data_IF_612881100819
#
_entry.id   IF_612881100819
#
_cell.length_a   1.000
_cell.length_b   1.000
_cell.length_c   1.000
_cell.angle_alpha   90.00
_cell.angle_beta   90.00
_cell.angle_gamma   90.00
#
_symmetry.space_group_name_H-M   'P 1'
#
loop_
_entity.id
_entity.type
_entity.pdbx_description
1 polymer ?
#
# COMPACT_ATOMS: atom_id res chain seq x y z
N UNK A 1 37.50 -25.60 -11.60
CA UNK A 1 37.82 -26.20 -10.59
C UNK A 1 38.52 -27.12 -10.73
N UNK A 2 38.57 -27.87 -12.26
CA UNK A 2 40.07 -28.85 -12.14
C UNK A 2 41.18 -27.98 -12.83
N UNK A 3 41.83 -27.52 -12.84
CA UNK A 3 42.96 -26.43 -13.62
C UNK A 3 43.51 -27.04 -13.13
N UNK A 4 44.35 -27.49 -12.28
CA UNK A 4 45.58 -27.75 -11.19
C UNK A 4 45.44 -29.08 -10.87
N UNK A 5 44.84 -29.99 -12.02
CA UNK A 5 44.91 -31.73 -11.31
C UNK A 5 45.92 -32.01 -11.68
N UNK A 6 47.07 -33.19 -11.26
CA UNK A 6 47.79 -34.17 -12.06
C UNK A 6 47.41 -34.46 -13.61
N UNK A 7 48.65 -34.85 -14.77
CA UNK A 7 48.12 -35.15 -15.69
C UNK A 7 47.24 -36.09 -15.97
N UNK A 8 46.92 -37.13 -15.11
CA UNK A 8 46.06 -38.43 -15.19
C UNK A 8 45.10 -38.26 -15.03
N UNK A 9 44.33 -37.25 -14.12
CA UNK A 9 43.05 -36.73 -13.64
C UNK A 9 42.62 -35.71 -14.42
N UNK A 10 43.50 -35.13 -14.84
CA UNK A 10 43.39 -33.87 -15.97
C UNK A 10 42.48 -34.28 -17.26
N UNK A 11 42.91 -36.01 -17.87
CA UNK A 11 42.77 -36.31 -18.62
C UNK A 11 41.41 -36.95 -18.65
N UNK A 12 40.71 -37.35 -17.48
CA UNK A 12 39.47 -37.18 -17.36
C UNK A 12 38.01 -36.38 -17.57
N UNK A 13 38.91 -35.30 -18.01
CA UNK A 13 38.12 -34.12 -18.31
C UNK A 13 38.28 -33.35 -19.81
N UNK A 14 38.91 -34.68 -20.77
CA UNK A 14 38.89 -34.32 -22.28
C UNK A 14 37.46 -33.97 -22.44
N UNK A 15 37.07 -32.69 -23.43
CA UNK A 15 35.83 -33.13 -23.99
C UNK A 15 35.63 -34.20 -24.92
N UNK A 16 34.13 -34.03 -25.11
CA UNK A 16 34.35 -35.48 -25.87
C UNK A 16 34.00 -34.62 -27.98
N UNK A 17 34.33 -36.01 -28.22
CA UNK A 17 34.41 -35.56 -29.86
C UNK A 17 32.82 -34.11 -29.98
N UNK A 18 32.79 -33.58 -31.02
CA UNK A 18 31.93 -32.97 -31.11
C UNK A 18 30.44 -33.12 -31.87
N UNK A 19 29.47 -32.28 -30.96
CA UNK A 19 28.11 -33.41 -31.53
C UNK A 19 27.89 -33.26 -33.24
N UNK A 20 27.24 -33.97 -33.18
CA UNK A 20 26.43 -34.01 -34.85
C UNK A 20 25.45 -33.19 -35.09
N UNK A 21 25.87 -32.19 -36.04
CA UNK A 21 25.02 -31.06 -36.22
C UNK A 21 23.51 -31.46 -36.88
N UNK A 22 22.77 -31.10 -35.87
CA UNK A 22 21.00 -31.33 -36.43
C UNK A 22 20.74 -29.62 -36.90
N UNK A 23 19.46 -29.35 -38.03
CA UNK A 23 19.01 -28.43 -37.94
C UNK A 23 18.23 -27.60 -36.61
N UNK A 24 18.42 -26.65 -36.49
CA UNK A 24 17.01 -25.68 -35.58
C UNK A 24 15.79 -26.46 -35.88
N UNK A 25 14.91 -26.63 -34.82
CA UNK A 25 14.23 -27.82 -34.49
C UNK A 25 12.75 -26.39 -35.14
N UNK A 26 12.87 -25.10 -34.95
CA UNK A 26 11.95 -24.20 -35.15
C UNK A 26 12.81 -22.54 -36.28
N UNK A 27 12.08 -22.23 -37.11
CA UNK A 27 12.87 -20.79 -37.43
C UNK A 27 13.08 -19.91 -36.53
N UNK A 28 13.91 -18.34 -37.39
CA UNK A 28 14.08 -17.31 -36.36
C UNK A 28 12.45 -17.25 -35.84
N UNK A 29 12.81 -15.85 -34.76
CA UNK A 29 11.42 -15.42 -34.75
C UNK A 29 11.15 -14.33 -36.25
N UNK A 30 12.33 -13.61 -36.90
CA UNK A 30 12.42 -12.93 -38.10
C UNK A 30 11.02 -13.86 -39.42
N UNK A 31 12.08 -14.72 -39.63
CA UNK A 31 11.44 -15.67 -40.10
C UNK A 31 10.12 -15.92 -40.37
N UNK A 32 9.43 -16.47 -38.87
CA UNK A 32 7.75 -16.86 -38.85
C UNK A 32 7.24 -16.01 -39.31
N UNK A 33 6.21 -16.38 -40.18
CA UNK A 33 5.32 -15.84 -40.81
C UNK A 33 4.06 -16.20 -39.59
N UNK A 34 4.11 -14.75 -39.09
CA UNK A 34 3.13 -14.49 -37.83
C UNK A 34 1.76 -13.70 -38.30
N UNK A 35 0.38 -14.11 -37.77
CA UNK A 35 -0.79 -13.25 -37.64
C UNK A 35 -0.70 -11.86 -37.20
N UNK A 36 -0.47 -10.42 -38.18
CA UNK A 36 0.34 -9.36 -37.59
C UNK A 36 -0.80 -9.04 -36.11
N UNK A 37 -0.54 -8.26 -35.33
CA UNK A 37 -1.77 -7.61 -34.48
C UNK A 37 -2.68 -6.74 -35.16
N UNK A 38 -3.75 -6.85 -34.62
CA UNK A 38 -5.13 -5.39 -35.13
C UNK A 38 -5.05 -5.02 -33.82
N UNK A 39 -5.19 -3.51 -34.54
CA UNK A 39 -5.84 -2.41 -33.88
C UNK A 39 -7.28 -3.05 -32.73
N UNK A 40 -7.52 -2.14 -31.73
CA UNK A 40 -8.91 -2.34 -31.12
C UNK A 40 -9.94 -1.33 -31.75
N UNK A 41 -10.03 -1.19 -32.76
CA UNK A 41 -10.63 -0.34 -33.29
C UNK A 41 -12.65 -0.77 -33.44
N UNK A 42 -12.30 -2.61 -34.08
CA UNK A 42 -13.10 -2.93 -34.19
C UNK A 42 -14.42 -3.23 -32.87
N UNK A 43 -13.86 -2.59 -31.74
CA UNK A 43 -14.67 -3.28 -30.22
C UNK A 43 -15.00 -1.83 -30.03
N UNK A 44 -14.83 -0.33 -30.48
CA UNK A 44 -15.61 0.39 -30.09
C UNK A 44 -17.27 0.46 -29.96
N UNK A 45 -18.04 -0.56 -30.66
CA UNK A 45 -19.10 -0.60 -30.61
C UNK A 45 -19.58 -1.15 -29.20
N UNK A 46 -18.91 -1.77 -28.33
CA UNK A 46 -19.09 -2.24 -26.79
C UNK A 46 -19.15 -1.29 -25.95
N UNK A 47 -18.83 -0.09 -26.06
CA UNK A 47 -18.92 1.20 -25.11
C UNK A 47 -20.07 1.27 -24.57
N UNK A 48 -20.47 1.97 -23.27
CA UNK A 48 -22.12 2.49 -23.07
C UNK A 48 -22.13 3.81 -23.45
N UNK A 49 -23.30 4.17 -23.93
CA UNK A 49 -23.75 4.79 -24.66
C UNK A 49 -23.78 6.13 -23.18
N UNK A 50 -22.86 6.85 -23.53
CA UNK A 50 -22.88 7.96 -21.98
C UNK A 50 -24.18 8.33 -21.69
N UNK A 51 -25.35 8.31 -22.03
CA UNK A 51 -26.86 9.09 -21.56
C UNK A 51 -27.09 7.76 -20.83
N UNK A 52 -26.68 6.60 -20.90
CA UNK A 52 -27.12 5.20 -20.37
C UNK A 52 -26.22 5.09 -18.55
N UNK A 53 -25.18 5.70 -19.31
CA UNK A 53 -23.79 5.22 -17.62
C UNK A 53 -24.49 6.47 -16.45
N UNK A 54 -24.65 5.95 -15.29
CA UNK A 54 -25.07 6.45 -14.19
C UNK A 54 -23.48 7.55 -13.55
N UNK A 55 -23.38 8.89 -12.98
CA UNK A 55 -22.52 9.58 -12.51
C UNK A 55 -21.92 8.44 -11.92
N UNK A 56 -20.67 8.20 -11.90
CA UNK A 56 -19.96 7.26 -10.95
C UNK A 56 -20.29 7.63 -9.86
N UNK A 57 -20.46 6.51 -8.97
CA UNK A 57 -20.85 6.63 -7.46
C UNK A 57 -19.34 6.63 -6.68
N UNK A 58 -19.59 8.25 -6.13
CA UNK A 58 -18.14 8.46 -5.06
C UNK A 58 -18.32 7.74 -3.90
N UNK A 59 -16.96 6.52 -3.74
CA UNK A 59 -17.34 6.04 -2.19
C UNK A 59 -15.98 6.98 -1.44
N UNK A 60 -16.78 6.87 -0.31
CA UNK A 60 -15.56 7.62 1.00
C UNK A 60 -14.19 6.91 0.51
N UNK A 61 -13.32 8.19 0.65
CA UNK A 61 -11.84 8.08 0.32
C UNK A 61 -11.39 7.69 1.73
N UNK A 62 -10.23 7.30 1.82
CA UNK A 62 -9.93 6.95 3.08
C UNK A 62 -9.24 8.08 4.00
N UNK A 63 -9.13 9.33 3.34
CA UNK A 63 -8.91 10.40 4.27
C UNK A 63 -10.03 11.12 4.71
N UNK A 64 -11.03 11.30 3.86
CA UNK A 64 -12.29 11.60 4.20
C UNK A 64 -12.99 10.83 5.34
N UNK A 65 -13.06 9.61 4.89
CA UNK A 65 -13.00 8.65 6.61
C UNK A 65 -11.98 8.97 7.47
N UNK A 66 -11.39 9.51 7.65
CA UNK A 66 -10.14 9.66 8.83
C UNK A 66 -10.65 11.07 8.95
N UNK A 67 -10.90 12.33 8.35
CA UNK A 67 -11.61 13.36 8.30
C UNK A 67 -13.05 12.93 9.71
N UNK A 68 -13.99 12.41 8.97
CA UNK A 68 -15.04 12.01 9.76
C UNK A 68 -14.77 11.60 10.99
N UNK A 69 -14.22 10.74 11.39
CA UNK A 69 -14.03 10.01 12.48
C UNK A 69 -13.37 11.19 13.88
N UNK A 70 -12.16 12.03 13.30
CA UNK A 70 -11.98 12.68 13.90
C UNK A 70 -13.09 14.03 14.53
N UNK A 71 -13.87 14.47 13.81
CA UNK A 71 -14.91 15.27 13.57
C UNK A 71 -15.74 14.65 14.42
N UNK A 72 -15.98 14.15 14.78
CA UNK A 72 -17.11 12.79 15.31
C UNK A 72 -16.80 12.89 16.75
N UNK A 73 -14.90 12.39 16.59
CA UNK A 73 -14.62 12.38 18.22
C UNK A 73 -14.49 13.80 19.25
N UNK A 74 -14.12 14.73 17.59
CA UNK A 74 -13.86 15.73 18.23
C UNK A 74 -15.01 16.64 18.92
N UNK A 75 -16.21 16.48 18.38
CA UNK A 75 -17.39 16.74 18.45
C UNK A 75 -17.86 16.18 19.88
N UNK A 76 -17.93 14.58 20.15
CA UNK A 76 -18.02 14.03 21.55
C UNK A 76 -17.28 14.42 22.85
N UNK A 77 -15.91 15.23 22.21
CA UNK A 77 -15.24 15.20 23.60
C UNK A 77 -15.51 16.89 24.25
N UNK A 78 -15.79 17.67 22.73
CA UNK A 78 -16.13 19.07 23.15
C UNK A 78 -17.58 18.94 24.08
N UNK A 79 -18.24 17.93 23.51
CA UNK A 79 -19.97 18.22 24.45
C UNK A 79 -19.34 17.66 26.11
N UNK A 80 -18.50 16.37 26.33
CA UNK A 80 -17.98 15.83 27.27
C UNK A 80 -17.62 16.95 28.31
N UNK A 81 -16.78 17.64 27.90
CA UNK A 81 -15.82 19.30 28.58
C UNK A 81 -16.93 19.60 29.11
N UNK A 82 -17.88 20.43 27.61
CA UNK A 82 -18.83 21.52 28.34
C UNK A 82 -20.02 20.82 29.38
N UNK A 83 -20.05 19.53 29.50
CA UNK A 83 -20.56 18.97 30.62
C UNK A 83 -19.61 18.66 32.08
N UNK A 84 -18.57 18.33 31.83
CA UNK A 84 -17.48 18.56 32.99
C UNK A 84 -17.42 20.15 33.75
N UNK A 85 -17.50 20.52 32.82
CA UNK A 85 -17.11 22.08 32.99
C UNK A 85 -18.35 22.75 33.74
N UNK A 86 -19.69 22.75 33.31
CA UNK A 86 -20.67 22.71 33.82
C UNK A 86 -21.17 22.37 35.23
N UNK A 87 -20.37 21.17 35.76
CA UNK A 87 -20.52 19.96 36.88
C UNK A 87 -19.02 20.86 38.17
N UNK A 88 -18.24 21.22 36.91
CA UNK A 88 -16.94 21.97 37.69
C UNK A 88 -17.34 22.94 39.01
N UNK A 89 -17.17 22.55 40.52
CA UNK A 89 -17.32 23.50 41.55
C UNK A 89 -15.86 23.43 42.22
N UNK A 90 -14.73 23.79 42.23
CA UNK A 90 -13.84 23.84 42.96
C UNK A 90 -14.20 24.31 44.11
N UNK A 91 -14.79 25.56 44.63
CA UNK A 91 -15.07 25.28 45.96
C UNK A 91 -16.04 25.02 47.12
N UNK A 92 -16.79 23.62 46.46
CA UNK A 92 -17.24 22.41 47.15
C UNK A 92 -16.29 21.23 46.96
N UNK A 93 -14.79 21.41 46.36
CA UNK A 93 -14.38 20.09 46.57
C UNK A 93 -13.86 20.14 47.95
N UNK A 94 -14.22 18.75 48.27
CA UNK A 94 -13.45 18.19 49.83
C UNK A 94 -12.26 17.92 49.58
N UNK A 95 -11.44 17.60 48.24
CA UNK A 95 -9.95 18.01 48.73
C UNK A 95 -9.21 19.17 48.31
N UNK A 96 -9.96 20.34 48.44
CA UNK A 96 -9.18 21.66 48.20
C UNK A 96 -8.49 21.64 49.62
N UNK A 97 -7.76 22.67 49.46
CA UNK A 97 -7.18 23.53 50.73
C UNK A 97 -8.05 24.78 51.30
N UNK A 98 -7.79 25.08 52.57
CA UNK A 98 -8.77 26.17 53.28
C UNK A 98 -8.75 27.14 52.55
N UNK A 99 -7.38 28.04 52.44
CA UNK A 99 -6.90 29.89 52.03
C UNK A 99 -6.34 29.39 50.30
N UNK A 100 -6.80 29.78 49.49
CA UNK A 100 -6.30 29.54 47.95
C UNK A 100 -5.00 30.60 47.70
N UNK A 101 -5.00 31.80 48.76
CA UNK A 101 -4.05 32.96 48.25
C UNK A 101 -2.79 32.61 48.74
N UNK A 102 -2.78 31.40 49.83
CA UNK A 102 -1.60 30.45 50.78
C UNK A 102 -0.77 29.11 49.85
N UNK A 103 -2.08 28.65 49.05
CA UNK A 103 -1.17 27.16 48.69
C UNK A 103 -0.34 27.28 47.11
N UNK A 104 0.16 26.62 47.04
CA UNK A 104 1.15 26.59 46.16
C UNK A 104 0.78 25.46 44.74
N UNK A 105 0.81 25.17 44.19
CA UNK A 105 0.13 24.36 42.67
C UNK A 105 1.94 23.36 42.15
N UNK A 106 2.89 22.35 42.98
CA UNK A 106 3.72 21.54 42.20
C UNK A 106 3.75 20.52 41.69
N UNK A 107 3.83 20.74 40.19
CA UNK A 107 3.29 19.96 39.29
C UNK A 107 4.72 19.29 38.42
N UNK A 108 4.71 17.71 38.20
CA UNK A 108 5.77 17.22 37.53
C UNK A 108 7.23 17.08 38.59
N UNK A 109 7.04 16.57 39.43
CA UNK A 109 8.17 15.74 40.53
C UNK A 109 8.68 14.72 39.57
#
# INVERSE_FOLDING_TARGET
MTQYLPPNLLALFAARDPLIYLPPADKLPHEKKRAPYLGVSSFLDGFEDPKDTPPPTRVETRDERKERKRKERQEQHAYKLEQDLALWDPSSNPNSTMDPFKTLFVARI
#
